data_IF_677327733238
#
_entry.id   IF_677327733238
#
_cell.length_a   1.000
_cell.length_b   1.000
_cell.length_c   1.000
_cell.angle_alpha   90.00
_cell.angle_beta   90.00
_cell.angle_gamma   90.00
#
_symmetry.space_group_name_H-M   'P 1'
#
loop_
_entity.id
_entity.type
_entity.pdbx_description
1 polymer ?
#
# COMPACT_ATOMS: atom_id res chain seq x y z
N UNK A 1 74.94 -1.72 -62.23
CA UNK A 1 76.19 -2.97 -61.22
C UNK A 1 76.57 -2.33 -60.17
N UNK A 2 75.96 -2.17 -58.82
CA UNK A 2 76.32 -0.93 -58.18
C UNK A 2 78.00 -1.48 -57.73
N UNK A 3 78.78 -1.62 -57.80
CA UNK A 3 79.84 -1.94 -57.16
C UNK A 3 80.51 -1.75 -56.00
N UNK A 4 79.72 -2.45 -55.38
CA UNK A 4 79.75 -2.53 -53.38
C UNK A 4 81.44 -2.79 -52.81
N UNK A 5 81.36 -1.43 -52.64
CA UNK A 5 83.04 -1.86 -51.64
C UNK A 5 83.09 -2.49 -50.30
N UNK A 6 83.89 -3.42 -50.23
CA UNK A 6 84.11 -4.62 -48.64
C UNK A 6 84.02 -3.66 -47.51
N UNK A 7 84.17 -2.40 -47.53
CA UNK A 7 84.02 -1.80 -46.21
C UNK A 7 82.51 -1.18 -46.13
N UNK A 8 82.03 -0.99 -47.01
CA UNK A 8 80.40 -0.77 -46.68
C UNK A 8 79.56 -1.86 -46.67
N UNK A 9 79.73 -3.46 -47.03
CA UNK A 9 79.45 -4.84 -46.66
C UNK A 9 79.46 -4.93 -45.34
N UNK A 10 80.64 -4.55 -44.97
CA UNK A 10 81.36 -4.92 -43.41
C UNK A 10 80.62 -3.95 -42.58
N UNK A 11 80.08 -2.65 -42.74
CA UNK A 11 79.69 -1.71 -42.01
C UNK A 11 77.97 -2.27 -42.01
N UNK A 12 77.91 -2.40 -43.20
CA UNK A 12 75.86 -2.89 -42.98
C UNK A 12 75.70 -4.14 -42.28
N UNK A 13 76.79 -4.95 -42.59
CA UNK A 13 76.80 -6.14 -41.99
C UNK A 13 76.88 -5.71 -40.05
N UNK A 14 77.45 -5.06 -39.61
CA UNK A 14 77.99 -4.68 -38.18
C UNK A 14 76.64 -3.94 -37.53
N UNK A 15 76.02 -3.51 -38.64
CA UNK A 15 74.72 -2.47 -38.58
C UNK A 15 73.58 -3.33 -38.30
N UNK A 16 73.75 -3.99 -38.69
CA UNK A 16 72.49 -5.62 -38.78
C UNK A 16 72.70 -5.83 -37.41
N UNK A 17 73.95 -6.67 -36.98
CA UNK A 17 74.01 -7.55 -36.09
C UNK A 17 74.16 -6.70 -34.79
N UNK A 18 74.29 -5.21 -34.50
CA UNK A 18 73.50 -4.28 -34.03
C UNK A 18 72.34 -4.65 -33.79
N UNK A 19 71.62 -4.27 -35.06
CA UNK A 19 69.83 -4.17 -34.71
C UNK A 19 69.69 -5.70 -34.13
N UNK A 20 69.89 -6.83 -34.70
CA UNK A 20 69.22 -8.13 -34.22
C UNK A 20 69.47 -8.13 -32.70
N UNK A 21 71.49 -7.36 -32.21
CA UNK A 21 71.20 -7.85 -30.61
C UNK A 21 70.08 -7.00 -29.91
N UNK A 22 69.70 -5.53 -30.07
CA UNK A 22 69.01 -4.73 -29.80
C UNK A 22 67.33 -5.66 -29.89
N UNK A 23 67.37 -6.22 -30.94
CA UNK A 23 65.83 -6.97 -31.14
C UNK A 23 64.88 -8.24 -30.15
N UNK A 24 67.01 -8.78 -29.93
CA UNK A 24 66.68 -9.60 -29.09
C UNK A 24 66.89 -9.51 -27.59
N UNK A 25 67.36 -7.98 -27.39
CA UNK A 25 67.38 -7.84 -25.91
C UNK A 25 65.64 -6.86 -25.36
N UNK A 26 64.79 -6.85 -26.56
CA UNK A 26 63.40 -6.11 -26.30
C UNK A 26 62.48 -7.51 -25.85
N UNK A 27 62.23 -7.37 -24.33
CA UNK A 27 61.07 -8.26 -23.61
C UNK A 27 60.17 -8.58 -24.62
N UNK A 28 59.70 -9.10 -25.80
CA UNK A 28 58.36 -9.46 -26.49
C UNK A 28 57.62 -10.20 -25.87
N UNK A 29 57.90 -10.64 -24.76
CA UNK A 29 56.73 -11.84 -24.27
C UNK A 29 56.05 -10.94 -22.98
N UNK A 30 57.14 -10.22 -22.56
CA UNK A 30 56.70 -8.89 -21.32
C UNK A 30 55.38 -8.01 -21.79
N UNK A 31 55.82 -7.20 -23.15
CA UNK A 31 55.13 -6.31 -23.67
C UNK A 31 53.82 -6.98 -23.84
N UNK A 32 53.91 -8.07 -24.80
CA UNK A 32 52.89 -9.34 -24.96
C UNK A 32 51.99 -9.47 -23.99
N UNK A 33 52.45 -9.61 -22.90
CA UNK A 33 51.48 -10.08 -21.16
C UNK A 33 50.79 -8.65 -20.99
N UNK A 34 51.71 -7.74 -20.80
CA UNK A 34 51.15 -6.51 -20.43
C UNK A 34 50.38 -6.11 -21.11
N UNK A 35 50.45 -6.06 -22.51
CA UNK A 35 49.56 -5.75 -23.39
C UNK A 35 47.77 -6.37 -23.06
N UNK A 36 48.32 -7.99 -22.96
CA UNK A 36 46.63 -9.13 -22.70
C UNK A 36 46.24 -8.42 -21.93
N UNK A 37 46.85 -8.25 -21.02
CA UNK A 37 46.17 -7.58 -19.01
C UNK A 37 45.58 -6.78 -19.71
N UNK A 38 45.92 -5.59 -19.86
CA UNK A 38 45.00 -4.22 -20.11
C UNK A 38 43.86 -4.58 -20.95
N UNK A 39 44.40 -5.18 -22.08
CA UNK A 39 42.85 -5.50 -22.47
C UNK A 39 41.74 -6.31 -22.10
N UNK A 40 42.46 -7.26 -20.95
CA UNK A 40 40.97 -7.76 -20.32
C UNK A 40 40.43 -7.38 -19.35
N UNK A 41 41.10 -6.53 -18.66
CA UNK A 41 41.07 -4.99 -17.13
C UNK A 41 39.86 -4.63 -18.30
N UNK A 42 40.43 -3.91 -19.44
CA UNK A 42 38.92 -2.87 -20.38
C UNK A 42 37.67 -3.46 -20.79
N UNK A 43 37.91 -4.68 -20.99
CA UNK A 43 36.80 -5.59 -21.74
C UNK A 43 35.85 -5.68 -20.29
N UNK A 44 36.73 -6.59 -18.86
CA UNK A 44 35.71 -6.78 -18.36
C UNK A 44 34.39 -5.52 -17.56
N UNK A 45 35.54 -4.15 -17.85
CA UNK A 45 34.86 -3.06 -16.68
C UNK A 45 33.34 -2.57 -18.30
N UNK A 46 33.66 -2.84 -19.44
CA UNK A 46 32.76 -2.42 -20.12
C UNK A 46 31.56 -3.70 -20.22
N UNK A 47 32.09 -4.71 -20.05
CA UNK A 47 30.88 -5.50 -19.94
C UNK A 47 29.77 -5.35 -18.40
N UNK A 48 30.89 -4.86 -17.61
CA UNK A 48 29.89 -4.75 -16.29
C UNK A 48 29.15 -3.14 -16.39
N UNK A 49 29.27 -2.19 -16.97
CA UNK A 49 28.59 -1.62 -17.14
C UNK A 49 27.68 -1.28 -18.30
N UNK A 50 27.74 -2.75 -19.17
CA UNK A 50 26.72 -2.89 -19.83
C UNK A 50 25.66 -3.78 -19.09
N UNK A 51 25.66 -4.70 -18.73
CA UNK A 51 24.92 -5.68 -17.59
C UNK A 51 24.36 -4.57 -16.58
N UNK A 52 25.08 -3.72 -16.12
CA UNK A 52 24.45 -2.53 -15.08
C UNK A 52 23.61 -1.67 -15.94
N UNK A 53 23.71 -1.35 -17.16
CA UNK A 53 22.84 -0.54 -17.83
C UNK A 53 21.62 -1.32 -18.39
N UNK A 54 21.53 -3.20 -18.51
CA UNK A 54 20.54 -3.73 -18.76
C UNK A 54 19.76 -4.07 -17.24
N UNK A 55 19.94 -4.37 -16.18
CA UNK A 55 19.67 -4.32 -15.13
C UNK A 55 18.67 -2.82 -13.98
N UNK A 56 19.27 -1.74 -14.91
CA UNK A 56 18.52 -1.08 -14.65
C UNK A 56 17.34 -0.16 -15.29
N UNK A 57 17.30 -1.41 -16.90
CA UNK A 57 15.95 -1.03 -17.75
C UNK A 57 15.11 -2.42 -17.41
N UNK A 58 15.50 -2.97 -16.59
CA UNK A 58 14.53 -3.92 -15.90
C UNK A 58 14.14 -3.47 -14.00
N UNK A 59 14.67 -3.31 -13.42
CA UNK A 59 14.66 -3.01 -12.09
C UNK A 59 14.00 -1.56 -12.25
N UNK A 60 14.48 -1.09 -12.57
CA UNK A 60 13.53 0.55 -12.59
C UNK A 60 12.19 0.55 -13.21
N UNK A 61 11.54 0.07 -14.09
CA UNK A 61 10.47 -0.41 -14.30
C UNK A 61 9.49 -1.48 -13.72
N UNK A 62 10.21 -2.33 -12.81
CA UNK A 62 9.59 -3.17 -12.22
C UNK A 62 9.57 -2.82 -10.43
N UNK A 63 10.38 -2.06 -10.17
CA UNK A 63 10.07 -1.24 -9.11
C UNK A 63 9.21 0.11 -9.00
N UNK A 64 8.89 0.75 -10.39
CA UNK A 64 7.96 1.92 -10.94
C UNK A 64 6.31 1.07 -10.08
N UNK A 65 6.44 0.27 -11.28
CA UNK A 65 5.44 -1.03 -11.60
C UNK A 65 4.88 -1.33 -10.13
N UNK A 66 5.83 -2.00 -9.21
CA UNK A 66 5.86 -2.34 -8.01
C UNK A 66 4.85 -1.64 -6.97
N UNK A 67 5.77 -0.03 -7.22
CA UNK A 67 5.03 1.19 -6.12
C UNK A 67 3.82 1.40 -6.58
N UNK A 68 3.47 1.29 -8.12
CA UNK A 68 2.37 1.78 -8.47
C UNK A 68 1.22 0.74 -8.15
N UNK A 69 1.72 -0.42 -8.36
CA UNK A 69 0.27 -1.19 -7.72
C UNK A 69 0.34 -1.85 -6.31
N UNK A 70 1.39 -1.13 -5.55
CA UNK A 70 1.62 -1.52 -4.14
C UNK A 70 0.37 0.26 -3.87
N UNK A 71 0.35 1.30 -4.57
CA UNK A 71 -0.24 2.40 -4.42
C UNK A 71 -1.55 1.95 -4.56
N UNK A 72 -1.92 1.53 -5.77
CA UNK A 72 -3.18 1.51 -6.30
C UNK A 72 -4.01 0.13 -5.18
N UNK A 73 -3.51 -0.71 -4.72
CA UNK A 73 -4.25 -2.14 -3.52
C UNK A 73 -4.44 -1.11 -2.43
N UNK A 74 -3.27 -0.83 -2.02
CA UNK A 74 -3.90 0.11 -0.81
C UNK A 74 -4.83 1.19 -0.40
N UNK A 75 -5.05 1.88 -1.92
CA UNK A 75 -5.70 3.15 -1.81
C UNK A 75 -7.38 1.85 -2.22
N UNK A 76 -7.53 0.81 -2.83
CA UNK A 76 -8.70 0.42 -2.79
C UNK A 76 -9.89 0.01 -2.44
N UNK A 77 -9.11 0.01 -0.70
CA UNK A 77 -10.49 -0.46 0.11
C UNK A 77 -11.13 0.59 0.62
N UNK A 78 -11.77 1.84 0.24
CA UNK A 78 -13.16 2.72 0.11
C UNK A 78 -14.32 1.95 -0.79
N UNK A 79 -14.66 0.68 -0.22
CA UNK A 79 -15.96 0.53 -0.68
C UNK A 79 -16.85 1.35 -0.32
N UNK A 80 -17.54 1.90 -1.45
CA UNK A 80 -18.87 2.76 -1.32
C UNK A 80 -19.42 2.02 -0.46
N UNK A 81 -19.51 2.85 0.50
CA UNK A 81 -20.70 2.81 1.59
C UNK A 81 -22.21 2.85 1.23
N UNK A 82 -22.72 1.84 1.33
CA UNK A 82 -24.85 1.99 0.36
C UNK A 82 -25.17 2.01 1.62
N UNK A 83 -25.75 2.94 1.60
CA UNK A 83 -27.04 3.07 3.03
C UNK A 83 -28.10 2.85 2.45
N UNK A 84 -28.87 1.99 3.55
CA UNK A 84 -30.24 1.63 3.89
C UNK A 84 -31.14 2.61 4.50
N UNK A 85 -32.49 3.01 4.47
CA UNK A 85 -32.99 3.47 5.40
C UNK A 85 -34.28 2.69 5.82
N UNK A 86 -35.06 3.27 7.05
CA UNK A 86 -36.23 2.31 7.70
C UNK A 86 -37.18 3.03 8.05
N UNK A 87 -38.00 3.54 8.08
CA UNK A 87 -38.92 4.59 8.11
C UNK A 87 -40.09 4.09 8.51
N UNK A 88 -40.60 3.92 9.95
CA UNK A 88 -41.66 3.76 10.65
C UNK A 88 -42.74 5.17 10.49
N UNK A 89 -43.98 4.67 9.74
CA UNK A 89 -44.90 5.68 9.46
C UNK A 89 -45.63 6.41 10.88
N UNK A 90 -46.11 7.11 11.13
CA UNK A 90 -46.52 7.99 12.23
C UNK A 90 -47.82 6.80 12.54
N UNK A 91 -47.80 6.65 13.85
CA UNK A 91 -48.46 5.84 14.61
C UNK A 91 -48.48 4.49 14.20
N UNK A 92 -47.51 3.85 14.06
CA UNK A 92 -46.61 2.91 13.70
C UNK A 92 -45.61 2.04 14.46
N UNK A 93 -45.36 1.01 14.49
CA UNK A 93 -44.24 0.36 15.38
C UNK A 93 -44.02 -0.88 14.08
N UNK A 94 -42.45 -0.51 13.90
CA UNK A 94 -42.20 -1.96 13.00
C UNK A 94 -40.85 -2.19 13.81
N UNK A 95 -40.95 -3.78 13.56
CA UNK A 95 -39.65 -4.27 13.97
C UNK A 95 -38.95 -4.57 12.44
N UNK A 96 -37.64 -4.67 13.19
CA UNK A 96 -36.35 -4.86 11.59
C UNK A 96 -35.28 -5.53 12.32
N UNK A 97 -34.91 -6.72 11.77
CA UNK A 97 -33.79 -7.53 12.07
C UNK A 97 -32.36 -6.67 10.63
N UNK A 98 -31.66 -6.04 11.41
CA UNK A 98 -30.35 -5.84 10.84
C UNK A 98 -29.24 -6.67 10.51
N UNK A 99 -28.56 -6.30 9.22
CA UNK A 99 -27.47 -7.48 8.59
C UNK A 99 -26.68 -8.50 9.64
N UNK A 100 -26.59 -7.61 11.09
CA UNK A 100 -25.53 -8.67 11.90
C UNK A 100 -26.76 -8.98 13.06
N UNK A 101 -27.83 -9.32 12.19
CA UNK A 101 -28.62 -10.44 13.10
C UNK A 101 -28.98 -9.12 14.66
N UNK A 102 -29.16 -8.03 14.55
CA UNK A 102 -29.75 -7.26 16.13
C UNK A 102 -30.93 -7.12 15.57
N UNK A 103 -31.78 -6.92 16.77
CA UNK A 103 -33.19 -6.27 16.20
C UNK A 103 -33.54 -5.29 16.58
N UNK A 104 -34.36 -4.55 15.93
CA UNK A 104 -34.44 -3.25 15.96
C UNK A 104 -35.81 -3.14 16.04
N UNK A 105 -36.71 -2.26 17.04
CA UNK A 105 -38.29 -2.04 16.95
C UNK A 105 -38.09 -0.51 16.87
N UNK A 106 -38.45 0.22 15.46
CA UNK A 106 -38.81 1.65 15.57
C UNK A 106 -40.14 2.38 16.18
N UNK A 107 -40.39 3.16 16.57
CA UNK A 107 -41.11 4.01 17.24
C UNK A 107 -42.24 4.83 15.79
N UNK A 108 -42.86 5.31 16.37
CA UNK A 108 -43.92 6.27 15.12
C UNK A 108 -42.90 7.33 14.69
N UNK A 109 -43.05 7.56 14.04
CA UNK A 109 -42.26 8.57 13.35
C UNK A 109 -40.65 8.33 13.07
N UNK A 110 -40.19 7.50 13.82
CA UNK A 110 -38.35 7.16 13.52
C UNK A 110 -38.14 6.82 12.24
N UNK A 111 -36.94 6.61 12.36
CA UNK A 111 -36.28 6.69 10.60
C UNK A 111 -34.94 5.72 11.59
N UNK A 112 -34.41 5.00 11.46
CA UNK A 112 -32.96 4.51 10.71
C UNK A 112 -32.28 4.07 10.07
N UNK A 113 -30.80 4.79 9.59
CA UNK A 113 -30.17 5.00 8.56
C UNK A 113 -29.47 3.95 8.84
N UNK A 114 -28.66 2.73 8.10
CA UNK A 114 -27.73 1.89 8.53
C UNK A 114 -27.41 1.16 7.27
N UNK A 115 -25.41 1.24 7.15
CA UNK A 115 -25.05 0.56 6.23
C UNK A 115 -25.26 -0.58 5.72
N UNK A 116 -25.74 -1.43 5.03
CA UNK A 116 -26.20 -2.43 4.08
C UNK A 116 -25.29 -3.85 4.32
N UNK A 117 -23.68 -3.60 4.58
CA UNK A 117 -22.80 -3.93 4.93
C UNK A 117 -21.94 -3.19 5.62
N UNK A 118 -21.80 -3.54 7.15
CA UNK A 118 -21.02 -3.16 8.54
C UNK A 118 -19.19 -3.58 8.13
N UNK A 119 -19.11 -2.33 8.32
CA UNK A 119 -17.83 -2.43 8.41
C UNK A 119 -16.47 -3.25 9.61
N UNK A 120 -15.64 -3.84 9.22
CA UNK A 120 -14.90 -5.01 9.84
C UNK A 120 -14.55 -4.54 11.65
N UNK A 121 -14.65 -3.13 11.66
CA UNK A 121 -14.55 -2.79 13.06
C UNK A 121 -15.76 -2.39 13.89
N UNK A 122 -16.38 -2.03 13.00
CA UNK A 122 -17.81 -1.34 14.09
C UNK A 122 -18.80 -1.25 13.04
N UNK A 123 -20.08 -1.29 13.73
CA UNK A 123 -21.48 -1.15 13.37
C UNK A 123 -21.90 -0.25 13.58
N UNK A 124 -22.35 0.94 12.72
CA UNK A 124 -22.64 2.35 12.81
C UNK A 124 -23.94 2.23 12.29
N UNK A 125 -25.05 3.02 12.99
CA UNK A 125 -26.38 3.47 12.63
C UNK A 125 -26.68 4.87 13.16
N UNK A 126 -27.58 5.24 12.43
CA UNK A 126 -27.74 6.73 12.71
C UNK A 126 -29.41 6.79 12.60
N UNK A 127 -30.05 7.35 14.01
CA UNK A 127 -31.03 7.10 14.44
C UNK A 127 -32.22 8.89 14.63
N UNK A 128 -33.00 8.82 14.43
CA UNK A 128 -33.70 10.20 14.09
C UNK A 128 -35.42 8.98 15.15
N UNK A 129 -35.73 10.09 16.01
CA UNK A 129 -36.64 9.48 16.91
C UNK A 129 -35.97 8.62 17.91
N UNK A 130 -37.36 7.61 17.91
CA UNK A 130 -36.97 6.43 19.12
C UNK A 130 -36.86 4.96 18.60
N UNK A 131 -35.80 4.17 18.71
CA UNK A 131 -36.01 2.86 18.71
C UNK A 131 -35.58 2.07 20.29
N UNK A 132 -36.29 0.56 20.16
CA UNK A 132 -35.50 -0.53 20.86
C UNK A 132 -34.98 -0.83 20.61
N UNK A 133 -33.78 -1.17 20.62
CA UNK A 133 -32.45 -2.28 20.33
C UNK A 133 -32.05 -3.24 20.92
N UNK A 134 -32.59 -4.45 20.34
CA UNK A 134 -31.67 -6.13 21.19
C UNK A 134 -30.29 -6.22 19.99
N UNK A 135 -29.31 -5.55 20.48
CA UNK A 135 -27.90 -5.84 19.87
C UNK A 135 -27.13 -7.15 20.29
N UNK A 136 -26.81 -7.95 18.90
CA UNK A 136 -26.01 -9.04 18.69
C UNK A 136 -24.72 -8.83 19.81
N UNK A 137 -24.17 -9.92 20.48
CA UNK A 137 -23.06 -9.81 20.94
C UNK A 137 -21.78 -10.00 20.00
N UNK A 138 -21.15 -9.02 20.20
CA UNK A 138 -19.89 -9.04 19.15
C UNK A 138 -19.28 -7.77 20.28
N UNK A 139 -17.89 -8.71 20.59
CA UNK A 139 -16.84 -7.71 21.64
C UNK A 139 -15.89 -7.18 20.45
N UNK A 140 -15.55 -7.60 19.34
CA UNK A 140 -14.69 -7.32 18.34
C UNK A 140 -15.14 -5.90 17.79
N UNK A 141 -16.38 -5.93 17.06
CA UNK A 141 -17.30 -4.57 17.02
C UNK A 141 -18.13 -3.91 17.15
N UNK A 142 -17.78 -3.09 17.92
CA UNK A 142 -18.68 -2.25 18.71
C UNK A 142 -20.08 -2.10 17.64
N UNK A 143 -21.28 -1.77 18.50
CA UNK A 143 -22.62 -1.62 17.45
C UNK A 143 -22.72 0.18 18.43
N UNK A 144 -22.67 1.49 17.18
CA UNK A 144 -22.85 2.43 17.94
C UNK A 144 -24.51 3.27 17.04
N UNK A 145 -24.94 3.66 17.58
CA UNK A 145 -26.27 4.44 17.65
C UNK A 145 -26.17 5.95 17.71
N UNK A 146 -25.91 6.55 16.64
CA UNK A 146 -25.45 8.53 16.40
C UNK A 146 -26.83 8.58 16.39
N UNK A 147 -27.36 9.96 17.01
CA UNK A 147 -28.30 11.14 16.76
C UNK A 147 -28.18 12.07 16.03
N UNK A 148 -28.77 12.94 15.48
CA UNK A 148 -28.35 14.06 14.86
C UNK A 148 -27.77 15.16 15.34
N UNK A 149 -28.33 15.22 17.02
CA UNK A 149 -27.93 15.82 18.18
C UNK A 149 -26.82 16.20 18.56
N UNK A 150 -25.70 14.81 18.49
CA UNK A 150 -24.17 14.66 18.24
C UNK A 150 -24.70 13.55 19.48
N UNK A 151 -25.30 12.99 20.75
CA UNK A 151 -25.52 11.87 21.23
C UNK A 151 -24.58 10.71 20.46
N UNK A 152 -23.77 10.15 21.02
CA UNK A 152 -23.63 8.75 20.52
C UNK A 152 -23.51 8.03 21.45
N UNK A 153 -24.01 6.53 21.42
CA UNK A 153 -23.98 5.21 22.35
C UNK A 153 -23.77 4.26 21.45
N UNK A 154 -23.05 3.42 22.13
CA UNK A 154 -22.23 2.22 21.78
C UNK A 154 -22.24 1.56 22.87
N UNK A 155 -22.03 0.23 22.01
CA UNK A 155 -22.47 -1.25 22.98
C UNK A 155 -21.76 -2.71 22.36
N UNK A 156 -21.71 -3.71 23.23
CA UNK A 156 -21.00 -4.64 22.61
C UNK A 156 -21.91 -6.02 22.49
N UNK A 157 -23.24 -6.00 22.80
CA UNK A 157 -24.14 -6.79 23.00
C UNK A 157 -25.10 -6.75 23.82
N UNK A 158 -26.29 -5.38 24.42
CA UNK A 158 -27.13 -4.93 25.09
C UNK A 158 -28.02 -4.71 24.39
N UNK A 159 -29.20 -4.84 25.06
CA UNK A 159 -31.05 -4.47 25.08
C UNK A 159 -31.15 -3.24 25.96
N UNK A 160 -31.62 -2.01 24.70
CA UNK A 160 -31.47 -0.70 25.34
C UNK A 160 -32.49 0.04 24.79
N UNK A 161 -33.03 1.08 25.05
CA UNK A 161 -33.67 1.95 24.27
C UNK A 161 -33.39 3.44 23.93
N UNK A 162 -33.11 4.62 22.52
CA UNK A 162 -32.69 5.57 22.38
C UNK A 162 -34.06 6.49 22.12
N UNK A 163 -34.39 7.23 23.00
CA UNK A 163 -35.15 8.75 22.59
C UNK A 163 -34.20 9.49 22.00
N UNK A 164 -34.57 10.38 20.80
CA UNK A 164 -33.64 11.22 19.77
C UNK A 164 -34.57 11.76 19.11
N UNK A 165 -36.13 12.57 19.55
CA UNK A 165 -37.03 13.12 18.44
C UNK A 165 -36.08 14.39 18.45
N UNK A 166 -36.66 14.99 17.10
CA UNK A 166 -35.78 16.29 17.05
C UNK A 166 -36.70 17.39 17.63
N UNK A 167 -38.05 17.29 18.31
CA UNK A 167 -38.62 17.92 18.68
C UNK A 167 -38.71 17.97 20.48
N UNK A 168 -37.98 16.85 21.03
CA UNK A 168 -37.80 16.84 22.06
C UNK A 168 -36.51 17.92 22.54
N UNK A 169 -36.62 17.78 24.18
CA UNK A 169 -35.68 18.92 24.38
C UNK A 169 -34.33 18.20 24.87
N UNK A 170 -34.52 16.99 24.86
CA UNK A 170 -33.59 15.65 25.56
C UNK A 170 -33.63 14.33 25.03
N UNK A 171 -32.27 14.30 24.86
CA UNK A 171 -31.60 13.01 24.35
C UNK A 171 -31.97 11.92 25.47
N UNK A 172 -32.52 10.70 24.80
CA UNK A 172 -32.45 9.85 26.65
C UNK A 172 -32.06 8.20 25.78
N UNK A 173 -31.62 8.01 26.83
CA UNK A 173 -30.91 6.27 27.07
C UNK A 173 -31.87 5.32 27.56
N UNK A 174 -32.41 4.21 27.95
CA UNK A 174 -32.65 3.46 28.54
C UNK A 174 -32.39 2.05 28.82
N UNK A 175 -31.38 1.58 29.78
CA UNK A 175 -30.59 0.28 29.59
C UNK A 175 -31.70 -0.74 30.28
N UNK A 176 -32.06 -1.77 29.38
CA UNK A 176 -32.68 -2.59 29.79
C UNK A 176 -31.66 -4.01 30.86
N UNK A 177 -30.71 -4.34 29.95
CA UNK A 177 -30.32 -5.65 29.80
C UNK A 177 -28.52 -5.28 29.51
N UNK A 178 -27.01 -5.52 29.77
CA UNK A 178 -26.24 -5.09 29.37
C UNK A 178 -24.79 -3.88 30.42
N UNK A 179 -24.41 -3.37 29.13
CA UNK A 179 -23.58 -1.88 29.40
C UNK A 179 -23.83 -1.53 28.33
N UNK A 180 -23.92 0.10 28.60
CA UNK A 180 -24.35 1.29 27.85
C UNK A 180 -23.09 1.82 28.04
N UNK A 181 -22.45 2.65 26.64
CA UNK A 181 -21.59 3.84 26.90
C UNK A 181 -22.24 5.10 26.46
N UNK A 182 -22.12 6.08 26.94
CA UNK A 182 -22.90 7.49 26.41
C UNK A 182 -21.86 8.36 26.25
N UNK A 183 -21.59 8.62 24.92
CA UNK A 183 -20.53 10.07 23.88
C UNK A 183 -21.34 11.33 24.43
N UNK A 184 -21.35 12.18 25.06
CA UNK A 184 -21.88 13.47 24.92
C UNK A 184 -21.47 14.42 23.79
N UNK A 185 -21.87 15.53 22.93
CA UNK A 185 -21.19 16.46 22.36
C UNK A 185 -20.79 16.99 22.96
N UNK A 186 -20.29 17.23 24.27
CA UNK A 186 -19.99 18.22 25.06
C UNK A 186 -18.81 17.65 25.72
N UNK A 187 -18.15 16.53 25.78
CA UNK A 187 -17.39 15.60 25.85
C UNK A 187 -17.27 15.44 27.53
#
# INVERSE_FOLDING_TARGET
MENMNPESLLRKAQALGEDIKEMESIDVMGAYQQAQTQIKTNRRRSMYNQLMRYAAFLTIPLLLSSLILGYLYWGATDTEEKYAEVMAATGSVIRYELPDHSVVWLNSGSTLRYPTVFKKDNRNVELKGEAYFEVEADRKRPFYVNTPAGLSVYVYGTKFNVNAYEDDNSIETVLEKGKVNVISPDG
#
